data_IF_960530509952
#
_entry.id   IF_960530509952
#
_cell.length_a   1.000
_cell.length_b   1.000
_cell.length_c   1.000
_cell.angle_alpha   90.00
_cell.angle_beta   90.00
_cell.angle_gamma   90.00
#
_symmetry.space_group_name_H-M   'P 1'
#
loop_
_entity.id
_entity.type
_entity.pdbx_description
1 polymer ?
#
# COMPACT_ATOMS: atom_id res chain seq x y z
N UNK A 1 20.35 -12.81 -4.44
CA UNK A 1 19.94 -12.96 -5.67
C UNK A 1 18.93 -11.76 -6.02
N UNK A 2 19.79 -11.17 -7.25
CA UNK A 2 18.70 -9.57 -7.18
C UNK A 2 18.13 -9.98 -8.50
N UNK A 3 16.82 -8.86 -8.70
CA UNK A 3 16.07 -9.38 -9.72
C UNK A 3 15.57 -8.05 -10.21
N UNK A 4 15.30 -8.09 -11.84
CA UNK A 4 14.56 -6.66 -11.96
C UNK A 4 12.90 -6.60 -12.51
N UNK A 5 12.59 -5.92 -11.31
CA UNK A 5 10.73 -5.66 -11.48
C UNK A 5 10.64 -4.31 -12.27
N UNK A 6 9.46 -4.36 -12.66
CA UNK A 6 9.10 -3.28 -13.49
C UNK A 6 7.72 -2.93 -12.31
N UNK A 7 7.66 -1.82 -11.54
CA UNK A 7 5.89 -1.23 -11.07
C UNK A 7 5.07 -0.97 -11.84
N UNK A 8 4.07 -0.64 -11.29
CA UNK A 8 2.34 -0.37 -11.85
C UNK A 8 2.84 1.01 -12.52
N UNK A 9 3.72 1.92 -12.33
CA UNK A 9 3.90 3.08 -13.24
C UNK A 9 4.43 3.04 -14.57
N UNK A 10 5.60 2.10 -14.78
CA UNK A 10 6.42 1.82 -15.39
C UNK A 10 8.13 2.31 -14.81
N UNK A 11 8.11 2.33 -13.61
CA UNK A 11 9.40 2.51 -12.84
C UNK A 11 9.94 1.14 -12.79
N UNK A 12 11.14 1.08 -13.41
CA UNK A 12 12.07 -0.41 -13.27
C UNK A 12 13.25 -0.38 -12.48
N UNK A 13 13.63 -1.31 -11.77
CA UNK A 13 15.32 -0.95 -11.47
C UNK A 13 15.30 -2.53 -10.92
N UNK A 14 16.58 -2.95 -10.54
CA UNK A 14 17.09 -3.73 -9.98
C UNK A 14 17.13 -3.60 -8.60
N UNK A 15 15.95 -4.71 -7.87
CA UNK A 15 16.15 -5.22 -6.07
C UNK A 15 16.67 -6.41 -5.84
N UNK A 16 16.91 -6.24 -4.71
CA UNK A 16 17.41 -7.40 -3.94
C UNK A 16 16.10 -7.79 -2.55
N UNK A 17 16.61 -9.16 -2.10
CA UNK A 17 16.14 -9.50 -0.57
C UNK A 17 16.99 -8.79 0.30
N UNK A 18 15.97 -8.36 1.63
CA UNK A 18 16.81 -8.19 2.92
C UNK A 18 17.32 -9.18 3.27
N UNK A 19 18.33 -8.77 3.67
CA UNK A 19 19.24 -9.17 4.91
C UNK A 19 19.28 -9.01 6.67
N UNK A 20 19.98 -9.83 6.77
CA UNK A 20 19.79 -9.39 8.24
C UNK A 20 20.57 -7.73 8.85
N UNK A 21 21.14 -7.60 7.88
CA UNK A 21 21.75 -5.86 8.30
C UNK A 21 20.47 -4.92 8.38
N UNK A 22 19.41 -5.25 7.51
CA UNK A 22 18.23 -4.49 7.61
C UNK A 22 17.23 -4.77 8.69
N UNK A 23 17.34 -5.93 9.40
CA UNK A 23 16.66 -6.04 10.96
C UNK A 23 16.68 -4.90 11.69
N UNK A 24 17.96 -4.07 12.10
CA UNK A 24 17.33 -3.08 12.46
C UNK A 24 16.47 -2.38 12.25
N UNK A 25 16.43 -1.93 10.71
CA UNK A 25 15.40 -0.86 9.65
C UNK A 25 13.59 -1.44 10.52
N UNK A 26 14.03 -2.70 10.36
CA UNK A 26 12.36 -3.50 10.84
C UNK A 26 12.18 -3.47 12.21
N UNK A 27 13.31 -3.21 13.64
CA UNK A 27 13.09 -3.55 14.56
C UNK A 27 12.98 -1.72 15.30
N UNK A 28 13.38 -0.58 14.34
CA UNK A 28 13.38 0.48 14.45
C UNK A 28 11.99 1.29 14.65
N UNK A 29 11.78 1.20 16.63
CA UNK A 29 10.31 1.84 16.60
C UNK A 29 10.29 3.10 15.91
N UNK A 30 11.06 3.97 15.96
CA UNK A 30 10.93 5.77 15.89
C UNK A 30 10.20 5.69 14.28
N UNK A 31 11.26 4.46 13.24
CA UNK A 31 11.08 4.70 12.45
C UNK A 31 9.43 4.20 11.82
N UNK A 32 9.28 3.44 12.63
CA UNK A 32 7.76 2.74 12.38
C UNK A 32 7.17 3.56 12.90
N UNK A 33 6.60 4.30 13.60
CA UNK A 33 6.00 5.67 14.22
C UNK A 33 6.12 6.76 12.91
N UNK A 34 7.16 7.23 12.39
CA UNK A 34 7.22 7.91 11.35
C UNK A 34 6.63 7.56 9.89
N UNK A 35 6.68 6.19 9.65
CA UNK A 35 6.43 5.23 8.14
C UNK A 35 7.49 5.80 7.55
N UNK A 36 8.69 5.73 7.98
CA UNK A 36 10.07 5.95 7.36
C UNK A 36 10.42 4.69 7.06
N UNK A 37 10.18 3.54 8.49
CA UNK A 37 10.48 2.05 8.00
C UNK A 37 10.41 1.54 6.66
N UNK A 38 9.69 1.53 5.71
CA UNK A 38 9.19 1.78 4.62
C UNK A 38 10.23 2.25 3.34
N UNK A 39 10.40 3.71 3.82
CA UNK A 39 11.39 4.27 2.50
C UNK A 39 12.69 3.82 2.84
N UNK A 40 13.37 3.76 4.26
CA UNK A 40 14.08 3.09 4.55
C UNK A 40 14.78 1.52 3.75
N UNK A 41 13.88 0.24 4.05
CA UNK A 41 13.63 -0.63 3.40
C UNK A 41 14.05 -0.36 1.82
N UNK A 42 13.12 0.32 1.32
CA UNK A 42 13.01 0.11 -0.03
C UNK A 42 14.32 0.85 -0.62
N UNK A 43 14.66 1.90 -0.47
CA UNK A 43 16.03 2.51 -0.24
C UNK A 43 17.22 1.59 -0.49
N UNK A 44 17.34 0.53 0.92
CA UNK A 44 18.07 -0.59 1.09
C UNK A 44 18.28 -1.99 0.27
N UNK A 45 17.29 -1.86 -0.37
CA UNK A 45 17.19 -3.06 -0.93
C UNK A 45 16.82 -3.28 -2.90
N UNK A 46 17.03 -1.18 -2.95
CA UNK A 46 16.82 -1.24 -4.43
C UNK A 46 18.35 -0.67 -4.89
N UNK A 47 18.83 -1.29 -6.01
CA UNK A 47 20.19 -1.26 -6.43
C UNK A 47 20.57 -0.64 -7.38
N UNK A 48 19.59 -0.46 -8.26
CA UNK A 48 19.95 0.18 -9.98
C UNK A 48 18.49 0.67 -10.17
N UNK A 49 18.25 1.72 -10.35
CA UNK A 49 17.05 2.35 -11.56
C UNK A 49 17.56 2.09 -13.02
N UNK A 50 16.85 1.61 -13.49
CA UNK A 50 16.93 1.34 -15.12
C UNK A 50 15.59 2.04 -15.85
N UNK A 51 14.87 2.28 -15.17
CA UNK A 51 14.06 3.50 -15.79
C UNK A 51 13.13 4.05 -14.81
N UNK A 52 13.07 5.28 -14.58
CA UNK A 52 12.37 6.45 -13.71
C UNK A 52 10.79 6.11 -14.11
N UNK A 53 10.70 5.89 -15.42
CA UNK A 53 9.17 5.59 -15.43
C UNK A 53 8.30 7.06 -15.32
N UNK A 54 7.55 7.34 -14.75
CA UNK A 54 6.83 8.81 -14.83
C UNK A 54 7.58 9.99 -14.11
N UNK A 55 8.50 9.59 -13.15
CA UNK A 55 9.51 10.21 -11.97
C UNK A 55 10.17 10.87 -12.62
N UNK A 56 11.22 12.43 -12.62
CA UNK A 56 11.91 12.45 -12.46
C UNK A 56 12.79 12.78 -11.39
N UNK A 57 14.31 12.38 -11.25
CA UNK A 57 14.76 12.22 -10.10
C UNK A 57 16.44 12.93 -10.13
N UNK A 58 16.23 13.17 -11.86
CA UNK A 58 17.80 13.82 -11.85
C UNK A 58 18.82 12.52 -11.89
N UNK A 59 20.18 13.01 -11.65
CA UNK A 59 21.16 12.30 -11.17
C UNK A 59 21.03 11.39 -9.63
N UNK A 60 19.85 11.80 -9.08
CA UNK A 60 19.99 11.72 -7.54
C UNK A 60 19.36 10.11 -7.18
N UNK A 61 19.90 9.66 -5.91
CA UNK A 61 19.32 8.38 -5.71
C UNK A 61 17.63 8.30 -5.82
N UNK A 62 16.44 7.46 -6.20
CA UNK A 62 14.85 8.16 -5.69
C UNK A 62 14.68 7.98 -4.40
N UNK A 63 13.97 9.33 -4.73
CA UNK A 63 13.36 9.65 -3.98
C UNK A 63 12.39 8.87 -3.35
N UNK A 64 11.96 8.12 -2.55
CA UNK A 64 10.94 7.60 -2.28
C UNK A 64 10.04 7.96 -2.03
N UNK A 65 10.18 8.93 -1.03
CA UNK A 65 8.76 9.90 -0.85
C UNK A 65 7.71 11.05 -2.10
N UNK A 66 8.37 10.20 -3.05
CA UNK A 66 8.19 11.09 -4.38
C UNK A 66 7.02 10.23 -5.35
N UNK A 67 7.55 8.93 -5.41
CA UNK A 67 7.06 7.46 -5.52
C UNK A 67 5.46 7.19 -5.09
N UNK A 68 4.63 7.04 -6.33
CA UNK A 68 3.53 6.62 -5.87
C UNK A 68 3.33 5.32 -4.97
N UNK A 69 2.00 5.22 -3.88
CA UNK A 69 2.28 4.02 -2.75
C UNK A 69 1.99 2.77 -3.54
N UNK A 70 1.22 2.57 -4.58
CA UNK A 70 1.02 1.93 -6.08
C UNK A 70 2.36 0.97 -6.17
N UNK A 71 3.46 1.76 -6.38
CA UNK A 71 4.53 1.25 -6.75
C UNK A 71 5.63 0.84 -5.71
N UNK A 72 4.88 1.78 -4.63
CA UNK A 72 6.19 1.63 -3.24
C UNK A 72 5.84 0.50 -2.77
N UNK A 73 4.64 0.17 -2.50
CA UNK A 73 3.82 -1.51 -2.26
C UNK A 73 4.03 -2.43 -3.13
N UNK A 74 4.39 -2.66 -4.41
CA UNK A 74 4.66 -3.63 -5.27
C UNK A 74 6.04 -3.76 -5.05
N UNK A 75 6.90 -2.62 -4.65
CA UNK A 75 8.47 -3.38 -4.66
C UNK A 75 8.61 -3.85 -3.42
N UNK A 76 8.03 -3.20 -2.30
CA UNK A 76 7.88 -4.37 -1.42
C UNK A 76 7.36 -5.51 -0.89
N UNK A 77 6.23 -5.84 -1.34
CA UNK A 77 6.11 -7.21 -1.82
C UNK A 77 6.85 -8.42 -2.53
N UNK A 78 7.50 -7.29 -3.45
CA UNK A 78 8.35 -8.03 -4.68
C UNK A 78 10.01 -8.44 -3.55
N UNK A 79 10.98 -7.37 -2.83
CA UNK A 79 11.45 -7.79 -2.21
C UNK A 79 11.13 -9.09 -0.97
N UNK A 80 10.14 -8.61 -0.33
CA UNK A 80 9.53 -9.78 0.15
C UNK A 80 9.51 -11.04 -0.19
N UNK A 81 9.18 -11.48 -1.57
CA UNK A 81 9.08 -12.49 -2.00
C UNK A 81 10.49 -13.05 -2.26
N UNK A 82 11.37 -12.42 -2.83
CA UNK A 82 12.84 -12.37 -3.24
C UNK A 82 13.52 -13.14 -1.41
N UNK A 83 13.07 -12.33 0.03
CA UNK A 83 13.74 -12.72 1.05
C UNK A 83 13.36 -13.85 1.31
N UNK A 84 11.81 -14.21 1.75
CA UNK A 84 11.64 -16.05 1.84
C UNK A 84 10.60 -16.69 1.46
N UNK A 85 10.59 -16.43 -0.16
CA UNK A 85 9.73 -17.01 -1.39
C UNK A 85 8.31 -16.38 -1.24
N UNK A 86 7.81 -16.63 -2.80
CA UNK A 86 6.60 -16.22 -2.83
C UNK A 86 5.19 -16.24 -1.92
N UNK A 87 5.27 -17.20 -1.38
CA UNK A 87 3.98 -17.72 -0.52
C UNK A 87 4.34 -17.14 1.02
N UNK A 88 3.10 -16.47 1.00
CA UNK A 88 2.89 -15.93 2.53
C UNK A 88 1.52 -16.66 3.07
N UNK A 89 1.62 -16.91 4.09
CA UNK A 89 1.25 -17.58 5.29
C UNK A 89 0.68 -16.93 6.20
N UNK A 90 -0.41 -16.80 6.66
CA UNK A 90 -0.79 -15.81 7.89
C UNK A 90 -2.16 -16.23 8.29
N UNK A 91 -2.89 -16.02 9.40
CA UNK A 91 -3.85 -16.26 10.34
C UNK A 91 -4.60 -14.91 10.79
N UNK A 92 -6.01 -15.55 10.37
CA UNK A 92 -7.28 -14.14 10.45
C UNK A 92 -7.76 -14.74 11.53
N UNK A 93 -9.55 -14.58 11.76
CA UNK A 93 -10.26 -15.10 12.48
C UNK A 93 -11.63 -14.68 11.64
N UNK A 94 -12.31 -15.94 11.81
CA UNK A 94 -13.61 -16.03 11.07
C UNK A 94 -14.91 -14.32 11.27
N UNK A 95 -14.63 -13.79 10.57
CA UNK A 95 -15.84 -12.39 10.87
C UNK A 95 -17.11 -12.86 11.32
N UNK A 96 -17.96 -14.01 11.07
CA UNK A 96 -18.74 -14.61 11.38
C UNK A 96 -18.72 -14.93 13.15
N UNK A 97 -19.58 -13.71 13.49
CA UNK A 97 -19.50 -13.62 14.80
C UNK A 97 -19.96 -14.93 15.80
N UNK A 98 -20.49 -16.21 15.35
CA UNK A 98 -21.06 -17.26 15.51
C UNK A 98 -19.90 -18.33 15.81
N UNK A 99 -19.17 -18.48 14.56
CA UNK A 99 -18.02 -19.00 14.10
C UNK A 99 -16.64 -18.79 15.26
N UNK A 100 -16.25 -17.42 14.69
CA UNK A 100 -14.95 -16.32 15.28
C UNK A 100 -13.68 -18.08 15.13
N UNK A 101 -13.46 -18.85 14.53
CA UNK A 101 -12.67 -19.72 14.17
C UNK A 101 -11.61 -19.23 13.50
N UNK A 102 -10.29 -19.74 14.20
CA UNK A 102 -9.17 -18.91 13.60
C UNK A 102 -9.06 -19.92 12.14
N UNK A 103 -8.64 -19.06 10.91
CA UNK A 103 -8.53 -19.64 9.66
C UNK A 103 -7.06 -19.05 9.99
N UNK A 104 -6.18 -20.10 9.24
CA UNK A 104 -5.03 -19.94 9.01
C UNK A 104 -4.99 -20.14 6.81
N UNK A 105 -4.43 -19.27 6.54
CA UNK A 105 -4.56 -18.80 5.28
C UNK A 105 -2.94 -19.07 4.35
N UNK A 106 -2.56 -19.28 3.17
CA UNK A 106 -1.50 -19.09 2.58
C UNK A 106 -1.85 -18.55 0.79
N UNK A 107 -1.08 -17.58 0.13
CA UNK A 107 -1.57 -17.84 -1.07
C UNK A 107 -0.01 -17.40 -1.56
N UNK A 108 0.06 -16.83 -2.70
CA UNK A 108 1.35 -16.80 -3.58
C UNK A 108 1.72 -14.93 -3.99
N UNK A 109 2.34 -14.30 -3.21
CA UNK A 109 1.99 -12.73 -3.63
C UNK A 109 2.69 -12.23 -4.51
N UNK A 110 3.27 -13.32 -5.79
CA UNK A 110 3.29 -13.10 -7.07
C UNK A 110 1.99 -12.78 -7.94
N UNK A 111 0.62 -13.93 -7.62
CA UNK A 111 -0.32 -14.32 -8.14
C UNK A 111 -1.55 -12.86 -8.15
N UNK A 112 -0.91 -12.06 -6.78
CA UNK A 112 -2.03 -10.91 -6.27
C UNK A 112 -2.25 -9.64 -7.69
N UNK A 113 -3.39 -9.78 -7.97
CA UNK A 113 -3.94 -9.09 -9.16
C UNK A 113 -3.12 -7.65 -8.74
N UNK A 114 -2.70 -6.99 -10.25
CA UNK A 114 -1.89 -5.73 -10.11
C UNK A 114 -2.63 -4.92 -11.19
N UNK A 115 -2.84 -3.36 -10.81
CA UNK A 115 -3.28 -2.83 -11.99
C UNK A 115 -2.51 -1.62 -12.50
N UNK A 116 -1.91 -1.82 -13.57
CA UNK A 116 -0.68 -0.80 -14.22
C UNK A 116 -1.50 0.68 -14.50
N UNK A 117 -0.97 1.71 -14.43
CA UNK A 117 -0.94 3.33 -15.00
C UNK A 117 -1.35 3.06 -15.63
N UNK A 118 -2.82 4.04 -16.07
CA UNK A 118 -3.37 3.97 -17.58
C UNK A 118 -2.78 4.97 -18.17
N UNK A 119 -2.34 4.94 -19.50
CA UNK A 119 -1.75 6.32 -20.41
C UNK A 119 -2.34 7.91 -19.47
N UNK A 120 -3.22 7.63 -19.30
CA UNK A 120 -4.25 8.97 -19.53
C UNK A 120 -4.00 9.24 -17.89
N UNK A 121 -3.67 8.35 -16.65
CA UNK A 121 -3.23 8.56 -15.30
C UNK A 121 -1.75 9.13 -15.15
N UNK A 122 -0.89 8.19 -16.07
CA UNK A 122 0.54 8.38 -16.79
C UNK A 122 0.48 9.90 -16.91
N UNK A 123 0.06 10.40 -17.78
CA UNK A 123 0.14 12.00 -18.36
C UNK A 123 -0.07 13.23 -17.47
N UNK A 124 -1.39 12.70 -16.60
CA UNK A 124 -1.77 13.15 -15.35
C UNK A 124 -0.75 13.31 -14.46
N UNK A 125 0.26 12.30 -14.31
CA UNK A 125 1.41 11.97 -13.26
C UNK A 125 2.19 13.03 -13.46
N UNK A 126 2.62 13.02 -14.54
CA UNK A 126 3.94 13.55 -15.26
C UNK A 126 3.38 15.55 -15.41
N UNK A 127 2.17 15.82 -15.79
CA UNK A 127 1.85 16.81 -15.60
C UNK A 127 1.74 17.68 -13.59
N UNK A 128 2.46 16.77 -13.54
CA UNK A 128 2.46 17.06 -11.67
C UNK A 128 1.85 16.53 -10.31
N UNK A 129 1.01 15.85 -11.03
CA UNK A 129 0.10 14.74 -10.30
C UNK A 129 -0.52 15.26 -9.51
N UNK A 130 -1.42 15.71 -11.00
CA UNK A 130 -3.26 16.37 -10.75
C UNK A 130 -4.43 16.15 -11.57
N UNK A 131 -5.04 15.48 -11.01
CA UNK A 131 -6.25 15.10 -11.81
C UNK A 131 -7.36 16.11 -11.70
N UNK A 132 -8.42 16.01 -12.54
CA UNK A 132 -9.58 16.23 -12.77
C UNK A 132 -11.14 15.32 -12.98
N UNK A 133 -12.28 16.03 -11.95
CA UNK A 133 -13.23 15.07 -11.95
C UNK A 133 -14.70 16.12 -11.89
N UNK A 134 -15.93 16.05 -11.84
CA UNK A 134 -16.82 17.04 -11.84
C UNK A 134 -17.83 16.33 -11.16
N UNK A 135 -18.44 16.93 -9.84
CA UNK A 135 -18.92 16.09 -8.52
C UNK A 135 -20.49 16.13 -8.91
N UNK A 136 -21.06 14.77 -9.14
CA UNK A 136 -22.23 14.51 -9.99
C UNK A 136 -23.54 15.98 -9.05
N UNK A 137 -23.21 15.76 -8.03
CA UNK A 137 -24.42 16.54 -7.14
C UNK A 137 -24.07 18.19 -7.21
N UNK A 138 -23.07 18.12 -6.53
CA UNK A 138 -22.47 19.47 -6.13
C UNK A 138 -22.33 20.25 -7.55
N UNK A 139 -22.02 19.55 -9.01
CA UNK A 139 -21.87 20.26 -10.24
C UNK A 139 -20.45 21.26 -10.43
N UNK A 140 -19.55 20.65 -9.14
CA UNK A 140 -18.21 21.81 -8.45
C UNK A 140 -17.42 21.02 -9.59
N UNK A 141 -16.18 21.38 -10.29
CA UNK A 141 -14.67 20.55 -10.69
C UNK A 141 -14.31 20.34 -9.31
N UNK A 142 -13.16 19.14 -8.86
CA UNK A 142 -12.81 19.00 -7.94
C UNK A 142 -10.93 18.45 -8.60
N UNK A 143 -10.05 18.75 -8.10
CA UNK A 143 -8.45 18.53 -8.23
C UNK A 143 -7.95 17.86 -7.55
N UNK A 144 -7.39 16.63 -7.43
CA UNK A 144 -6.92 15.75 -6.76
C UNK A 144 -5.89 14.96 -7.20
N UNK A 145 -4.97 13.88 -6.08
CA UNK A 145 -4.21 13.72 -6.84
C UNK A 145 -3.66 12.50 -6.18
N UNK A 146 -3.11 11.41 -6.78
CA UNK A 146 -2.45 9.90 -6.13
C UNK A 146 -1.60 10.55 -5.11
N UNK A 147 -1.97 9.20 -4.19
CA UNK A 147 -0.96 9.58 -2.82
C UNK A 147 0.69 8.55 -3.25
N UNK A 148 1.65 10.01 -2.46
CA UNK A 148 3.13 9.39 -2.38
C UNK A 148 3.93 8.67 -1.43
N UNK A 149 5.15 8.58 -1.33
CA UNK A 149 4.94 7.98 0.02
C UNK A 149 5.47 8.82 0.74
N UNK A 150 5.32 10.28 0.71
CA UNK A 150 5.63 11.48 1.56
C UNK A 150 4.18 11.61 2.07
N UNK A 151 2.82 11.12 1.50
CA UNK A 151 2.04 11.59 2.04
C UNK A 151 1.57 10.19 3.23
N UNK A 152 1.81 8.64 2.59
CA UNK A 152 1.58 7.86 3.38
C UNK A 152 2.55 7.93 4.69
N UNK A 153 3.26 8.60 4.70
CA UNK A 153 4.18 8.99 6.47
C UNK A 153 3.12 9.75 7.16
N UNK A 154 2.09 10.56 6.43
CA UNK A 154 1.32 11.40 7.05
C UNK A 154 -0.11 10.96 7.25
N UNK A 155 -0.20 9.62 6.63
CA UNK A 155 -2.05 8.79 7.23
C UNK A 155 -1.72 8.14 8.22
N UNK A 156 -1.04 8.17 9.08
CA UNK A 156 -1.21 7.50 10.45
C UNK A 156 -1.29 8.72 11.54
N UNK A 157 -1.03 9.94 11.02
CA UNK A 157 -0.96 10.48 11.94
C UNK A 157 -2.39 11.63 11.82
N UNK A 158 -2.90 11.37 10.58
CA UNK A 158 -3.72 12.04 10.33
C UNK A 158 -5.53 11.64 10.59
N UNK A 159 -4.82 9.40 10.36
CA UNK A 159 -6.14 8.77 10.75
C UNK A 159 -6.54 9.24 12.38
N UNK A 160 -4.93 9.73 13.09
CA UNK A 160 -5.39 9.58 14.81
C UNK A 160 -5.63 10.71 14.98
N UNK A 161 -6.05 11.95 14.19
CA UNK A 161 -6.24 13.35 14.46
C UNK A 161 -7.44 13.73 14.34
N UNK A 162 -8.24 12.77 13.10
CA UNK A 162 -9.43 12.64 12.25
C UNK A 162 -10.61 12.78 13.39
N UNK A 163 -10.51 11.37 13.98
CA UNK A 163 -11.64 10.91 14.70
C UNK A 163 -12.66 10.86 13.96
N UNK A 164 -13.41 10.68 14.79
CA UNK A 164 -14.76 10.13 13.82
C UNK A 164 -14.85 10.54 12.43
N UNK A 165 -14.30 11.83 12.01
CA UNK A 165 -14.22 12.25 10.56
C UNK A 165 -13.66 11.90 9.72
N UNK A 166 -13.05 10.48 9.82
CA UNK A 166 -11.95 10.05 8.82
C UNK A 166 -12.40 9.88 7.19
N UNK A 167 -13.36 10.00 7.34
CA UNK A 167 -13.54 10.27 5.57
C UNK A 167 -13.45 11.52 5.16
N UNK A 168 -13.80 12.22 5.48
CA UNK A 168 -13.78 13.75 5.10
C UNK A 168 -12.48 13.84 5.43
N UNK A 169 -11.40 13.54 6.10
CA UNK A 169 -10.09 13.95 6.43
C UNK A 169 -9.65 12.90 5.89
N UNK A 170 -9.92 12.46 5.09
CA UNK A 170 -9.04 11.50 4.14
C UNK A 170 -9.11 12.16 2.75
N UNK A 171 -10.69 12.36 2.28
CA UNK A 171 -10.93 13.07 1.12
C UNK A 171 -10.54 14.28 0.86
N UNK A 172 -10.14 15.10 2.43
CA UNK A 172 -9.73 16.63 2.04
C UNK A 172 -8.40 16.42 2.05
N UNK A 173 -7.56 15.62 2.37
CA UNK A 173 -6.27 14.95 1.77
C UNK A 173 -5.61 14.52 0.81
N UNK A 174 -6.68 13.98 -0.14
CA UNK A 174 -6.16 13.99 -1.76
C UNK A 174 -6.55 15.03 -2.48
N UNK A 175 -7.20 15.97 -2.07
CA UNK A 175 -8.01 16.97 -2.97
C UNK A 175 -7.42 18.14 -2.78
N UNK A 176 -6.85 18.49 -4.15
CA UNK A 176 -5.89 20.03 -4.08
C UNK A 176 -6.92 21.34 -3.93
N UNK A 177 -7.73 21.17 -4.99
CA UNK A 177 -8.34 22.71 -5.02
C UNK A 177 -9.85 22.19 -4.88
N UNK A 178 -10.60 22.87 -5.25
CA UNK A 178 -12.14 22.85 -5.60
C UNK A 178 -12.72 24.09 -6.60
N UNK A 179 -13.27 23.93 -7.34
CA UNK A 179 -13.93 25.54 -8.10
C UNK A 179 -14.70 26.19 -7.57
N UNK A 180 -13.80 27.37 -7.86
CA UNK A 180 -14.83 28.54 -6.60
C UNK A 180 -14.75 28.33 -5.11
N UNK A 181 -13.92 27.99 -4.54
CA UNK A 181 -13.79 27.54 -2.82
C UNK A 181 -12.51 28.06 -2.69
N UNK A 182 -12.49 28.98 -1.71
CA UNK A 182 -11.13 29.31 -1.50
C UNK A 182 -10.54 28.48 -0.62
N UNK A 183 -8.99 27.67 -0.06
CA UNK A 183 -8.08 27.23 0.33
C UNK A 183 -8.63 26.62 1.73
N UNK A 184 -8.93 28.00 1.93
CA UNK A 184 -9.41 27.67 4.05
C UNK A 184 -10.43 26.88 4.25
N UNK A 185 -11.07 27.55 2.93
CA UNK A 185 -12.99 26.37 3.09
C UNK A 185 -12.76 25.32 2.57
N UNK A 186 -12.06 24.98 1.72
CA UNK A 186 -12.12 23.51 1.44
C UNK A 186 -12.41 21.95 2.30
N UNK A 187 -11.73 22.27 3.15
CA UNK A 187 -12.11 21.38 4.71
C UNK A 187 -13.72 21.45 4.60
N UNK A 188 -14.30 22.44 4.92
CA UNK A 188 -15.45 22.80 5.48
C UNK A 188 -16.62 22.11 4.09
N UNK A 189 -16.36 22.74 2.98
CA UNK A 189 -16.72 21.80 1.77
C UNK A 189 -17.25 20.49 1.34
N UNK A 190 -16.01 19.63 2.05
CA UNK A 190 -15.76 18.28 1.64
C UNK A 190 -16.73 17.81 3.17
N UNK A 191 -16.22 18.53 4.26
CA UNK A 191 -17.68 18.13 5.26
C UNK A 191 -18.94 18.29 5.25
N UNK A 192 -19.15 19.31 3.78
CA UNK A 192 -20.95 19.59 3.24
C UNK A 192 -21.30 19.13 2.39
N UNK A 193 -20.18 17.89 1.43
CA UNK A 193 -20.33 17.26 0.63
C UNK A 193 -21.60 16.10 0.88
N UNK A 194 -22.52 16.00 -0.33
CA UNK A 194 -23.44 14.45 -0.02
C UNK A 194 -22.63 13.55 -0.13
N UNK A 195 -22.90 12.22 0.62
CA UNK A 195 -22.62 10.96 0.64
C UNK A 195 -21.59 10.55 -1.49
N UNK A 196 -23.14 10.98 -2.07
CA UNK A 196 -23.30 10.50 -3.24
C UNK A 196 -21.94 11.16 -3.86
N UNK A 197 -21.84 12.42 -3.91
CA UNK A 197 -20.19 13.00 -4.37
C UNK A 197 -19.44 12.33 -3.64
N UNK A 198 -19.23 12.13 -1.94
CA UNK A 198 -18.06 11.81 -1.48
C UNK A 198 -17.77 9.99 -1.78
N UNK A 199 -18.76 9.39 -2.54
CA UNK A 199 -18.36 7.98 -2.81
C UNK A 199 -18.10 8.30 -3.95
N UNK A 200 -18.69 8.90 -5.19
CA UNK A 200 -17.92 9.13 -6.10
C UNK A 200 -16.47 9.82 -6.53
N UNK A 201 -15.71 10.56 -5.54
CA UNK A 201 -14.67 10.91 -5.39
C UNK A 201 -14.06 9.91 -4.77
N UNK A 202 -14.29 8.99 -3.88
CA UNK A 202 -13.42 7.51 -3.66
C UNK A 202 -13.28 6.79 -5.28
N UNK A 203 -14.67 6.32 -5.85
CA UNK A 203 -14.56 5.52 -7.11
C UNK A 203 -13.32 6.14 -8.05
N UNK A 204 -13.74 7.71 -8.39
CA UNK A 204 -12.70 8.47 -9.34
C UNK A 204 -11.25 8.20 -8.63
N UNK A 205 -10.87 8.11 -7.04
CA UNK A 205 -9.33 8.10 -6.91
C UNK A 205 -9.34 6.66 -7.04
N UNK A 206 -10.10 5.21 -6.87
CA UNK A 206 -9.57 4.51 -7.07
C UNK A 206 -9.76 3.68 -9.02
N UNK A 207 -10.24 4.92 -9.40
CA UNK A 207 -10.28 4.37 -11.24
C UNK A 207 -9.02 4.77 -11.55
N UNK A 208 -8.58 5.76 -11.12
CA UNK A 208 -7.09 6.04 -12.14
C UNK A 208 -5.68 5.81 -10.81
N UNK A 209 -6.17 5.43 -9.81
CA UNK A 209 -5.07 4.80 -9.20
C UNK A 209 -4.44 3.38 -9.86
N UNK A 210 -3.12 2.95 -8.96
CA UNK A 210 -2.84 2.16 -9.32
C UNK A 210 -1.92 0.97 -8.24
N UNK A 211 -1.53 -0.34 -8.70
CA UNK A 211 -1.18 -1.07 -7.26
C UNK A 211 -1.39 -2.28 -7.26
N UNK A 212 -1.34 -2.65 -6.20
CA UNK A 212 -1.26 -4.21 -6.26
C UNK A 212 -2.94 -4.38 -5.51
N UNK A 213 -3.84 -5.36 -6.00
CA UNK A 213 -5.06 -5.64 -5.23
C UNK A 213 -4.88 -6.32 -4.24
N UNK A 214 -4.94 -6.00 -3.20
CA UNK A 214 -4.87 -6.38 -1.14
C UNK A 214 -5.82 -7.56 -1.22
N UNK A 215 -7.35 -6.76 -1.74
CA UNK A 215 -8.61 -7.51 -1.08
C UNK A 215 -9.19 -9.52 -1.72
N UNK A 216 -8.45 -9.92 -0.67
CA UNK A 216 -8.49 -11.36 -1.08
C UNK A 216 -10.02 -11.92 -0.17
N UNK A 217 -10.10 -13.17 -1.41
CA UNK A 217 -11.36 -13.69 -0.86
C UNK A 217 -11.00 -14.99 0.11
N UNK A 218 -11.27 -14.71 1.51
CA UNK A 218 -11.04 -16.28 2.51
C UNK A 218 -11.71 -17.17 3.09
N UNK A 219 -12.22 -18.44 2.67
CA UNK A 219 -12.74 -19.51 3.22
C UNK A 219 -12.59 -19.97 4.99
N UNK A 220 -13.66 -19.81 5.21
CA UNK A 220 -13.77 -20.41 6.21
C UNK A 220 -13.93 -21.88 6.16
N UNK A 221 -12.91 -22.99 6.77
CA UNK A 221 -13.03 -24.33 7.00
C UNK A 221 -14.51 -24.92 8.18
N UNK A 222 -14.51 -23.58 8.78
CA UNK A 222 -15.59 -24.38 10.32
C UNK A 222 -17.02 -23.73 9.86
N UNK A 223 -17.28 -22.71 9.01
CA UNK A 223 -18.38 -22.32 8.98
C UNK A 223 -18.67 -22.39 7.57
N UNK A 224 -18.10 -22.43 6.73
CA UNK A 224 -17.64 -22.50 4.62
C UNK A 224 -18.30 -21.47 4.57
N UNK A 225 -17.96 -20.14 5.18
CA UNK A 225 -18.48 -18.70 4.87
C UNK A 225 -17.27 -17.96 3.96
N UNK A 226 -17.27 -17.55 3.30
CA UNK A 226 -16.25 -16.19 2.55
C UNK A 226 -16.45 -14.97 3.05
N UNK A 227 -15.28 -14.57 3.42
CA UNK A 227 -15.16 -13.02 3.71
C UNK A 227 -13.82 -12.30 2.95
N UNK A 228 -14.24 -11.25 2.66
CA UNK A 228 -13.28 -10.80 1.99
C UNK A 228 -12.49 -9.80 3.11
N UNK A 229 -10.98 -9.85 3.02
CA UNK A 229 -10.18 -9.13 3.85
C UNK A 229 -8.79 -8.91 3.16
N UNK A 230 -8.62 -7.72 3.96
CA UNK A 230 -7.40 -7.61 3.20
C UNK A 230 -6.28 -8.32 3.49
N UNK A 231 -5.10 -8.08 2.50
CA UNK A 231 -4.29 -8.65 3.13
C UNK A 231 -3.04 -8.52 4.06
N UNK A 232 -2.86 -9.09 5.02
CA UNK A 232 -2.40 -8.49 6.54
C UNK A 232 -0.79 -8.35 6.57
N UNK A 233 -0.84 -6.87 6.23
CA UNK A 233 0.82 -5.97 6.02
C UNK A 233 0.96 -5.61 7.34
N UNK A 234 1.56 -6.60 8.44
CA UNK A 234 2.11 -6.33 9.94
C UNK A 234 3.90 -6.47 10.01
N UNK A 235 4.25 -6.65 10.76
CA UNK A 235 5.35 -7.10 11.26
C UNK A 235 5.43 -8.66 10.75
N UNK A 236 4.64 -9.60 10.93
CA UNK A 236 5.10 -10.47 10.64
C UNK A 236 4.91 -10.90 9.24
N UNK A 237 4.39 -10.12 8.49
CA UNK A 237 4.51 -9.94 7.08
C UNK A 237 6.37 -9.76 7.01
N UNK A 238 6.89 -9.13 6.71
CA UNK A 238 8.22 -8.94 6.94
C UNK A 238 9.23 -9.93 8.11
N UNK A 239 8.66 -10.42 8.94
CA UNK A 239 9.68 -11.53 10.01
C UNK A 239 8.58 -12.73 9.98
N UNK A 240 8.28 -13.75 9.44
CA UNK A 240 7.92 -15.01 9.51
C UNK A 240 8.21 -15.13 10.70
N UNK A 241 7.33 -15.31 12.23
CA UNK A 241 7.98 -15.87 13.25
C UNK A 241 6.99 -17.44 13.48
N UNK A 242 6.33 -17.88 12.82
CA UNK A 242 5.66 -19.28 12.79
C UNK A 242 6.91 -19.69 12.06
N UNK A 243 7.36 -19.73 10.64
CA UNK A 243 7.23 -21.13 10.15
C UNK A 243 8.83 -20.95 10.60
N UNK A 244 9.66 -19.92 11.28
CA UNK A 244 11.49 -20.42 12.65
C UNK A 244 11.12 -21.08 13.37
N UNK A 245 10.04 -21.24 13.81
CA UNK A 245 9.65 -22.21 15.12
C UNK A 245 9.49 -23.37 14.41
N UNK A 246 8.50 -23.55 13.68
CA UNK A 246 7.96 -24.95 12.80
C UNK A 246 9.18 -25.80 12.59
N UNK A 247 9.90 -24.93 11.69
CA UNK A 247 11.69 -24.97 11.12
C UNK A 247 11.86 -25.67 12.50
N UNK A 248 12.55 -24.96 13.38
CA UNK A 248 13.13 -25.25 14.81
C UNK A 248 12.44 -26.99 15.38
N UNK A 249 11.50 -27.04 15.26
CA UNK A 249 10.71 -27.93 15.70
C UNK A 249 11.02 -29.69 14.40
N UNK A 250 10.79 -29.52 13.40
CA UNK A 250 10.99 -30.38 12.51
C UNK A 250 12.26 -31.01 12.28
N UNK A 251 13.48 -29.92 13.18
CA UNK A 251 14.59 -30.51 13.23
C UNK A 251 15.19 -30.87 14.47
N UNK A 252 14.33 -30.57 15.03
CA UNK A 252 14.40 -31.33 16.38
C UNK A 252 13.86 -32.70 16.93
N UNK A 253 12.93 -32.82 16.05
CA UNK A 253 12.44 -34.48 15.66
C UNK A 253 12.69 -34.91 14.64
N UNK A 254 14.29 -34.99 14.11
CA UNK A 254 15.02 -35.69 13.22
C UNK A 254 16.26 -36.20 13.61
N UNK A 255 16.60 -35.30 15.17
CA UNK A 255 17.60 -35.51 15.31
C UNK A 255 17.34 -36.55 16.15
N UNK A 256 15.67 -37.14 16.60
CA UNK A 256 15.84 -38.19 17.72
C UNK A 256 15.49 -39.37 17.28
N UNK A 257 15.78 -39.31 16.14
CA UNK A 257 15.37 -40.97 15.26
C UNK A 257 16.53 -41.18 14.61
#
# INVERSE_FOLDING_TARGET
MSEIITCPTGLSGRIRGMKVREERVLADRRLAKSGGQVDELLAACWEETLDAGPYDFGDKPIDWGLVLQGDRFYALLQIRALTYGPTYAFAINCQNDACRAKIEWELDLGELPCRALTDESRASLLAGNRFETTLPDAGKKVWFRLLTGADERKLPALRRSAGDQLLSAMLAFRVLEVEGVEPREKKRFIEELSLQDADFLVDEFDRVDCGVDTAIEVECAECFGTQEVDLPFDRSFFMPGKERTARRRDRSSSFRG
#
